data_IF_011340304179
#
_entry.id   IF_011340304179
#
_cell.length_a   1.000
_cell.length_b   1.000
_cell.length_c   1.000
_cell.angle_alpha   90.00
_cell.angle_beta   90.00
_cell.angle_gamma   90.00
#
_symmetry.space_group_name_H-M   'P 1'
#
loop_
_entity.id
_entity.type
_entity.pdbx_description
1 polymer ?
#
# COMPACT_ATOMS: atom_id res chain seq x y z
N UNK A 1 -22.51 9.56 -1.51
CA UNK A 1 -21.67 8.06 -1.71
C UNK A 1 -22.45 7.25 -2.53
N UNK A 2 -21.92 7.32 -3.74
CA UNK A 2 -22.19 6.24 -4.36
C UNK A 2 -21.98 4.64 -3.99
N UNK A 3 -22.81 3.89 -3.68
CA UNK A 3 -22.22 2.49 -2.97
C UNK A 3 -21.28 1.58 -4.44
N UNK A 4 -20.54 0.64 -3.96
CA UNK A 4 -20.12 0.27 -4.70
C UNK A 4 -20.71 -0.62 -6.14
N UNK A 5 -22.00 -1.48 -6.07
CA UNK A 5 -23.01 -2.01 -6.55
C UNK A 5 -23.75 -1.03 -7.41
N UNK A 6 -23.55 0.49 -6.88
CA UNK A 6 -23.99 1.41 -8.22
C UNK A 6 -23.21 1.43 -8.95
N UNK A 7 -22.00 1.65 -8.43
CA UNK A 7 -20.66 1.97 -9.75
C UNK A 7 -21.08 0.64 -10.76
N UNK A 8 -21.04 -0.66 -9.99
CA UNK A 8 -20.88 -1.94 -10.97
C UNK A 8 -21.90 -1.92 -11.70
N UNK A 9 -22.98 -1.61 -11.40
CA UNK A 9 -24.66 -1.53 -12.31
C UNK A 9 -24.22 -0.27 -13.84
N UNK A 10 -23.31 0.42 -13.45
CA UNK A 10 -23.41 1.71 -13.88
C UNK A 10 -22.25 1.26 -15.49
N UNK A 11 -21.26 1.03 -14.74
CA UNK A 11 -20.14 0.74 -15.83
C UNK A 11 -19.00 -0.52 -15.57
N UNK A 12 -18.08 -0.92 -15.95
CA UNK A 12 -16.76 -1.47 -15.64
C UNK A 12 -15.95 -1.04 -14.63
N UNK A 13 -15.49 -1.33 -13.52
CA UNK A 13 -14.63 -1.10 -12.27
C UNK A 13 -13.48 -1.83 -12.44
N UNK A 14 -12.45 -0.91 -12.45
CA UNK A 14 -10.98 -1.13 -12.40
C UNK A 14 -10.70 -1.57 -10.82
N UNK A 15 -10.04 -2.78 -10.85
CA UNK A 15 -9.15 -2.89 -9.99
C UNK A 15 -7.25 -2.84 -10.27
N UNK A 16 -6.69 -2.28 -9.52
CA UNK A 16 -5.29 -1.95 -9.52
C UNK A 16 -4.44 -3.15 -9.77
N UNK A 17 -3.14 -2.90 -9.57
CA UNK A 17 -1.98 -4.02 -10.47
C UNK A 17 -1.22 -4.63 -9.17
N UNK A 18 -0.54 -5.50 -9.77
CA UNK A 18 0.64 -6.11 -8.57
C UNK A 18 1.38 -4.66 -7.57
N UNK A 19 1.06 -4.87 -5.96
CA UNK A 19 1.97 -3.68 -5.79
C UNK A 19 3.17 -4.43 -5.60
N UNK A 20 3.87 -5.29 -5.28
CA UNK A 20 5.02 -6.26 -5.35
C UNK A 20 6.08 -6.25 -6.62
N UNK A 21 5.53 -6.10 -7.98
CA UNK A 21 6.27 -5.44 -9.10
C UNK A 21 6.75 -3.88 -9.07
N UNK A 22 5.88 -3.44 -8.76
CA UNK A 22 5.94 -2.04 -8.97
C UNK A 22 7.02 -1.41 -7.61
N UNK A 23 6.57 -2.05 -6.02
CA UNK A 23 8.21 -1.77 -5.59
C UNK A 23 9.42 -2.73 -5.56
N UNK A 24 9.63 -3.79 -6.62
CA UNK A 24 10.59 -4.16 -7.04
C UNK A 24 11.47 -3.28 -7.88
N UNK A 25 10.69 -2.70 -8.89
CA UNK A 25 11.22 -1.51 -9.49
C UNK A 25 11.99 -0.57 -8.69
N UNK A 26 11.48 -0.09 -7.39
CA UNK A 26 12.74 0.62 -6.61
C UNK A 26 13.62 0.26 -6.26
N UNK A 27 13.93 -0.88 -6.64
CA UNK A 27 15.70 -1.31 -6.18
C UNK A 27 15.64 -1.08 -4.69
N UNK A 28 15.06 -1.28 -3.68
CA UNK A 28 15.25 -0.53 -2.53
C UNK A 28 16.25 -2.09 -1.69
N UNK A 29 16.88 -1.45 -0.85
CA UNK A 29 17.97 -2.39 0.30
C UNK A 29 17.48 -2.49 1.24
N UNK A 30 18.27 -3.04 2.05
CA UNK A 30 17.94 -3.62 3.36
C UNK A 30 17.82 -2.26 4.46
N UNK A 31 18.18 -1.34 4.25
CA UNK A 31 18.47 -0.15 5.09
C UNK A 31 17.17 0.91 4.40
N UNK A 32 17.06 0.84 3.66
CA UNK A 32 15.51 0.73 3.04
C UNK A 32 14.19 0.47 3.81
N UNK A 33 14.34 -1.33 3.84
CA UNK A 33 13.00 -2.00 4.34
C UNK A 33 13.27 -1.09 5.65
N UNK A 34 14.10 -1.46 6.47
CA UNK A 34 14.94 -0.96 7.66
C UNK A 34 14.48 0.31 8.85
N UNK A 35 14.59 1.34 7.75
CA UNK A 35 14.60 2.64 7.73
C UNK A 35 14.87 2.83 9.55
N UNK A 36 15.14 4.07 9.86
CA UNK A 36 15.08 4.66 11.09
C UNK A 36 14.81 3.54 12.58
N UNK A 37 13.54 3.08 12.25
CA UNK A 37 12.74 2.38 13.47
C UNK A 37 13.37 0.95 14.15
N UNK A 38 13.73 0.27 12.78
CA UNK A 38 13.70 -1.41 12.72
C UNK A 38 15.34 -1.23 12.35
N UNK A 39 16.66 -0.26 12.53
CA UNK A 39 17.90 0.07 11.98
C UNK A 39 18.75 -1.37 12.55
N UNK A 40 18.70 -1.92 14.06
CA UNK A 40 18.90 -2.45 15.19
C UNK A 40 18.37 -3.80 14.96
N UNK A 41 17.43 -4.61 14.24
CA UNK A 41 16.27 -5.08 14.11
C UNK A 41 17.37 -6.44 13.87
N UNK A 42 16.95 -7.61 14.39
CA UNK A 42 17.66 -8.83 14.66
C UNK A 42 17.69 -9.92 13.37
N UNK A 43 17.14 -9.75 12.90
CA UNK A 43 16.91 -10.73 11.45
C UNK A 43 16.50 -9.42 9.93
N UNK A 44 17.19 -9.68 8.97
CA UNK A 44 16.79 -9.60 7.41
C UNK A 44 15.53 -9.22 7.01
N UNK A 45 15.29 -7.59 6.59
CA UNK A 45 13.27 -7.23 6.51
C UNK A 45 13.40 -7.06 5.54
N UNK A 46 14.54 -7.05 4.10
CA UNK A 46 14.55 -6.71 2.56
C UNK A 46 13.01 -8.07 2.19
N UNK A 47 12.42 -7.63 1.90
CA UNK A 47 11.40 -9.10 1.23
C UNK A 47 10.16 -8.45 1.85
N UNK A 48 10.10 -7.85 3.13
CA UNK A 48 8.46 -7.91 3.98
C UNK A 48 8.25 -6.35 3.42
N UNK A 49 7.30 -6.34 1.98
CA UNK A 49 6.88 -5.52 1.84
C UNK A 49 5.78 -4.26 2.46
N UNK A 50 5.19 -5.22 3.18
CA UNK A 50 4.31 -4.74 4.01
C UNK A 50 4.90 -3.70 4.92
N UNK A 51 6.01 -3.82 5.33
CA UNK A 51 7.09 -3.50 6.37
C UNK A 51 7.15 -1.87 6.10
N UNK A 52 7.30 -1.67 4.30
CA UNK A 52 7.50 -0.23 4.06
C UNK A 52 6.07 0.55 3.87
N UNK A 53 5.23 -0.04 4.13
CA UNK A 53 4.05 1.23 4.62
C UNK A 53 4.39 2.09 5.97
N UNK A 54 5.18 1.27 6.95
CA UNK A 54 5.75 2.27 8.09
C UNK A 54 7.05 2.83 7.69
N UNK A 55 8.05 2.51 7.20
CA UNK A 55 9.72 2.82 6.90
C UNK A 55 9.56 3.67 5.75
N UNK A 56 8.82 3.36 4.16
CA UNK A 56 8.90 3.97 3.28
C UNK A 56 7.66 4.43 2.79
N UNK A 57 6.29 4.89 3.50
CA UNK A 57 5.04 5.31 3.76
C UNK A 57 4.79 6.15 2.40
N UNK A 58 5.68 7.00 1.90
CA UNK A 58 5.93 8.23 0.57
C UNK A 58 5.59 7.19 -0.88
N UNK A 59 6.21 5.96 -0.79
CA UNK A 59 6.52 4.95 -2.04
C UNK A 59 5.98 4.43 -1.92
N UNK A 60 5.07 3.64 -1.04
CA UNK A 60 3.64 2.94 -1.50
C UNK A 60 2.67 4.09 -1.85
N UNK A 61 2.08 5.43 -0.96
CA UNK A 61 1.18 6.11 -1.67
C UNK A 61 1.71 6.32 -3.04
N UNK A 62 2.72 6.14 -3.24
CA UNK A 62 3.23 6.87 -5.04
C UNK A 62 2.91 6.26 -5.83
N UNK A 63 2.93 4.50 -5.79
CA UNK A 63 2.57 3.59 -6.22
C UNK A 63 1.44 2.96 -6.06
N UNK A 64 0.47 3.46 -5.59
CA UNK A 64 -0.96 3.89 -5.38
C UNK A 64 -1.92 4.74 -6.76
N UNK A 65 -0.80 6.08 -6.15
CA UNK A 65 -1.56 7.18 -7.05
C UNK A 65 -1.47 6.86 -8.66
N UNK A 66 -0.13 6.14 -8.74
CA UNK A 66 0.03 5.98 -10.23
C UNK A 66 -0.54 4.88 -10.69
N UNK A 67 -0.94 3.84 -9.63
CA UNK A 67 -2.63 3.07 -10.56
C UNK A 67 -3.94 3.85 -10.80
N UNK A 68 -4.25 4.55 -9.72
CA UNK A 68 -5.00 5.65 -10.00
C UNK A 68 -5.26 6.16 -11.15
N UNK A 69 -4.10 7.18 -11.35
CA UNK A 69 -3.57 7.90 -12.14
C UNK A 69 -3.99 7.19 -13.88
N UNK A 70 -3.49 5.85 -13.37
CA UNK A 70 -3.58 4.51 -14.80
C UNK A 70 -4.93 4.44 -14.64
N UNK A 71 -5.98 4.94 -14.14
CA UNK A 71 -7.55 4.48 -14.14
C UNK A 71 -7.78 3.43 -13.51
N UNK A 72 -7.17 3.07 -12.53
CA UNK A 72 -7.98 2.22 -11.21
C UNK A 72 -8.93 3.09 -10.98
N UNK A 73 -9.89 2.64 -10.19
CA UNK A 73 -11.29 2.17 -9.15
C UNK A 73 -11.22 2.04 -8.28
N UNK A 74 -10.56 0.67 -8.03
CA UNK A 74 -10.23 0.20 -6.63
C UNK A 74 -8.88 0.23 -6.48
N UNK A 75 -7.85 0.56 -5.59
CA UNK A 75 -6.69 0.33 -4.63
C UNK A 75 -7.18 -0.69 -3.80
N UNK A 76 -5.77 -1.72 -3.75
CA UNK A 76 -5.65 -2.77 -2.64
C UNK A 76 -4.95 -1.99 -1.43
N UNK A 77 -4.85 -2.28 -0.45
CA UNK A 77 -4.50 -1.94 0.96
C UNK A 77 -2.40 -2.51 0.81
N UNK A 78 -1.20 -2.38 0.70
CA UNK A 78 -0.15 -3.40 0.76
C UNK A 78 -0.18 -4.50 2.31
N UNK A 79 -1.27 -5.07 2.04
CA UNK A 79 -1.17 -5.70 3.67
C UNK A 79 -1.40 -7.05 3.07
N UNK A 80 -0.71 -7.59 2.32
CA UNK A 80 -1.00 -9.02 2.18
C UNK A 80 -0.39 -10.29 2.97
N UNK A 81 0.91 -9.59 3.88
CA UNK A 81 1.78 -10.40 4.44
C UNK A 81 1.22 -9.79 6.10
N UNK A 82 0.24 -8.62 6.15
CA UNK A 82 0.23 -8.13 7.73
C UNK A 82 -0.68 -9.44 8.76
N UNK A 83 -0.41 -10.35 8.92
CA UNK A 83 -0.72 -11.47 9.67
C UNK A 83 0.26 -11.70 10.65
N UNK A 84 -0.09 -12.01 11.83
CA UNK A 84 0.75 -12.18 13.19
C UNK A 84 1.33 -13.95 12.62
N UNK A 85 0.89 -14.38 11.35
CA UNK A 85 1.44 -15.90 11.32
C UNK A 85 2.70 -15.45 9.92
N UNK A 86 2.79 -14.53 9.39
CA UNK A 86 3.47 -14.23 7.99
C UNK A 86 4.53 -13.45 8.51
N UNK A 87 4.07 -12.22 9.33
CA UNK A 87 5.06 -12.08 10.08
C UNK A 87 6.23 -12.46 11.37
N UNK A 88 5.79 -13.68 11.60
CA UNK A 88 6.72 -14.36 12.04
C UNK A 88 8.23 -14.25 11.37
N UNK A 89 8.16 -14.80 9.99
CA UNK A 89 9.44 -14.99 9.42
C UNK A 89 10.17 -13.75 9.63
N UNK A 90 9.95 -12.51 9.79
CA UNK A 90 10.34 -11.50 10.15
C UNK A 90 10.48 -11.44 11.86
N UNK A 91 9.83 -12.12 12.84
CA UNK A 91 10.12 -12.14 14.49
C UNK A 91 9.02 -10.70 14.78
N UNK A 92 8.55 -9.98 13.67
CA UNK A 92 7.62 -9.04 13.49
C UNK A 92 6.13 -9.30 13.87
N UNK A 93 5.44 -9.90 14.82
CA UNK A 93 4.27 -10.57 14.93
C UNK A 93 3.49 -9.25 15.43
N UNK A 94 3.70 -9.09 16.44
CA UNK A 94 3.63 -7.71 17.17
C UNK A 94 3.08 -6.52 15.94
N UNK A 95 3.26 -6.66 15.24
CA UNK A 95 3.33 -5.13 14.28
C UNK A 95 2.18 -5.41 13.19
N UNK A 96 1.90 -6.52 13.41
CA UNK A 96 0.82 -6.76 12.63
C UNK A 96 -0.79 -5.85 11.96
N UNK A 97 -0.68 -5.75 12.97
CA UNK A 97 -1.91 -4.98 13.22
C UNK A 97 -1.69 -2.99 12.75
N UNK A 98 -0.20 -2.71 13.26
CA UNK A 98 0.18 -1.64 13.07
C UNK A 98 0.60 -1.66 11.21
N UNK A 99 0.73 -2.75 11.05
CA UNK A 99 0.79 -2.73 9.46
C UNK A 99 0.05 -2.80 8.94
N UNK A 100 -1.21 -3.04 9.09
CA UNK A 100 -2.68 -2.99 8.21
C UNK A 100 -2.96 -2.00 8.48
N UNK A 101 -2.63 -0.82 9.87
CA UNK A 101 -3.22 0.38 9.68
C UNK A 101 -2.52 2.12 8.79
N UNK A 102 -0.83 0.92 8.73
CA UNK A 102 -0.25 2.27 8.59
C UNK A 102 -0.33 1.65 6.14
N UNK A 103 -0.56 0.99 6.47
CA UNK A 103 -1.31 0.43 4.71
C UNK A 103 -2.72 1.09 3.96
N UNK A 104 -3.53 0.99 5.44
CA UNK A 104 -4.52 1.99 4.63
C UNK A 104 -4.42 3.11 4.80
N UNK A 105 -3.59 3.69 5.36
CA UNK A 105 -3.54 5.16 5.48
C UNK A 105 -2.76 5.78 4.52
N UNK A 106 -1.78 4.66 3.97
CA UNK A 106 -0.90 4.65 2.95
C UNK A 106 -2.19 5.07 1.41
N UNK A 107 -3.17 4.39 1.35
CA UNK A 107 -3.87 4.15 -0.04
C UNK A 107 -4.58 5.42 0.43
N UNK A 108 -5.17 5.67 1.72
CA UNK A 108 -6.08 7.02 1.73
C UNK A 108 -5.53 8.33 1.29
N UNK A 109 -4.35 8.20 1.74
CA UNK A 109 -3.32 9.41 1.47
C UNK A 109 -3.26 9.32 0.23
N UNK A 110 -3.38 8.38 -0.51
CA UNK A 110 -3.43 8.34 -2.26
C UNK A 110 -4.68 8.57 -2.99
N UNK A 111 -5.64 8.22 -2.24
CA UNK A 111 -6.68 8.56 -2.70
C UNK A 111 -7.30 10.23 -2.61
N UNK A 112 -6.93 10.41 -1.26
CA UNK A 112 -7.13 11.91 -1.15
C UNK A 112 -6.14 13.10 -2.05
N UNK A 113 -5.19 12.63 -2.47
CA UNK A 113 -4.13 13.00 -2.92
C UNK A 113 -4.61 13.23 -4.84
N UNK A 114 -4.75 12.23 -5.37
CA UNK A 114 -5.80 12.03 -6.29
C UNK A 114 -6.83 13.22 -6.55
N UNK A 115 -8.04 13.09 -5.62
CA UNK A 115 -8.87 13.56 -5.52
C UNK A 115 -8.84 15.21 -5.61
N UNK A 116 -8.18 15.13 -5.31
CA UNK A 116 -7.49 16.70 -5.05
C UNK A 116 -7.01 17.08 -6.56
N UNK A 117 -5.92 15.95 -6.92
CA UNK A 117 -5.37 16.91 -8.52
C UNK A 117 -6.85 16.37 -9.88
N UNK A 118 -7.52 15.44 -9.20
CA UNK A 118 -9.03 15.16 -10.38
C UNK A 118 -10.54 15.45 -9.70
N UNK A 119 -10.80 16.54 -9.87
CA UNK A 119 -11.91 17.36 -9.26
C UNK A 119 -12.92 16.86 -9.50
N UNK A 120 -13.27 16.97 -10.88
CA UNK A 120 -13.62 16.33 -11.97
C UNK A 120 -14.58 14.65 -12.26
N UNK A 121 -13.75 13.84 -11.47
CA UNK A 121 -13.61 12.78 -11.39
C UNK A 121 -15.07 12.40 -10.53
N UNK A 122 -16.44 11.81 -11.01
CA UNK A 122 -17.03 11.35 -10.46
C UNK A 122 -17.38 10.34 -9.28
N UNK A 123 -16.32 9.27 -9.92
CA UNK A 123 -16.44 8.06 -8.78
C UNK A 123 -14.87 8.31 -8.19
N UNK A 124 -14.65 8.29 -6.85
CA UNK A 124 -13.49 7.57 -6.27
C UNK A 124 -13.93 7.76 -4.56
#
# INVERSE_FOLDING_TARGET
MNRIQDCLDERIVIMDGAMGTMIQRQQLDEADFRGARFKDWPTDLKGNNDLLNITQPQIITDIHQQYLNAGADIIETNTFSSTAIAMADYEMQSLAYELNVAGANCAKAAVAQYKKQHPERKYG
#
